data_IF_245749436455
#
_entry.id   IF_245749436455
#
_cell.length_a   1.000
_cell.length_b   1.000
_cell.length_c   1.000
_cell.angle_alpha   90.00
_cell.angle_beta   90.00
_cell.angle_gamma   90.00
#
_symmetry.space_group_name_H-M   'P 1'
#
loop_
_entity.id
_entity.type
_entity.pdbx_description
1 polymer ?
#
# COMPACT_ATOMS: atom_id res chain seq x y z
N UNK A 1 4.44 -14.70 1.47
CA UNK A 1 5.99 -14.27 0.91
C UNK A 1 5.09 -13.92 -0.87
N UNK A 2 5.89 -13.46 -1.62
CA UNK A 2 5.78 -13.40 -3.39
C UNK A 2 6.58 -14.69 -4.07
N UNK A 3 6.03 -14.87 -4.98
CA UNK A 3 6.14 -16.31 -5.65
C UNK A 3 7.56 -15.69 -6.24
N UNK A 4 8.21 -17.31 -6.49
CA UNK A 4 9.92 -16.95 -6.92
C UNK A 4 10.27 -16.22 -8.15
N UNK A 5 9.08 -16.63 -9.40
CA UNK A 5 8.78 -15.67 -10.19
C UNK A 5 8.98 -13.99 -9.86
N UNK A 6 7.81 -13.42 -9.47
CA UNK A 6 8.07 -12.27 -9.56
C UNK A 6 9.12 -11.71 -8.96
N UNK A 7 9.76 -12.47 -7.55
CA UNK A 7 11.17 -12.03 -7.38
C UNK A 7 12.09 -11.61 -8.51
N UNK A 8 12.32 -12.78 -9.59
CA UNK A 8 12.98 -12.85 -10.01
C UNK A 8 12.89 -11.91 -11.13
N UNK A 9 11.53 -11.35 -11.38
CA UNK A 9 11.18 -10.16 -12.19
C UNK A 9 11.36 -8.90 -11.23
N UNK A 10 11.14 -8.64 -10.28
CA UNK A 10 11.85 -7.71 -9.27
C UNK A 10 13.82 -7.62 -9.68
N UNK A 11 13.92 -8.44 -9.63
CA UNK A 11 15.73 -8.57 -9.84
C UNK A 11 16.22 -7.80 -11.30
N UNK A 12 15.40 -7.99 -12.40
CA UNK A 12 15.67 -7.80 -13.64
C UNK A 12 15.67 -6.25 -13.66
N UNK A 13 14.13 -5.90 -13.05
CA UNK A 13 13.77 -4.27 -13.03
C UNK A 13 14.59 -3.70 -12.13
N UNK A 14 14.86 -4.27 -10.92
CA UNK A 14 15.33 -3.32 -10.08
C UNK A 14 16.80 -2.91 -10.65
N UNK A 15 17.94 -4.25 -11.31
CA UNK A 15 18.92 -3.95 -12.27
C UNK A 15 18.51 -2.88 -13.04
N UNK A 16 17.82 -3.13 -14.00
CA UNK A 16 17.53 -2.27 -15.26
C UNK A 16 17.23 -0.81 -14.99
N UNK A 17 16.58 -0.48 -13.46
CA UNK A 17 16.60 0.69 -13.12
C UNK A 17 17.63 1.80 -12.40
N UNK A 18 18.44 0.66 -11.59
CA UNK A 18 19.48 1.13 -10.49
C UNK A 18 20.84 0.85 -10.92
N UNK A 19 20.73 0.00 -11.89
CA UNK A 19 22.52 -0.59 -12.37
C UNK A 19 22.51 -1.84 -11.24
N UNK A 20 22.05 -1.98 -10.18
CA UNK A 20 22.58 -3.07 -9.07
C UNK A 20 21.94 -4.36 -9.56
N UNK A 21 22.64 -5.50 -9.62
CA UNK A 21 22.09 -6.79 -8.68
C UNK A 21 22.31 -6.69 -7.38
N UNK A 22 21.14 -7.23 -7.06
CA UNK A 22 20.54 -8.02 -5.74
C UNK A 22 20.66 -9.81 -5.85
N UNK A 23 21.23 -10.07 -4.55
CA UNK A 23 21.22 -11.60 -3.97
C UNK A 23 19.83 -11.93 -3.84
N UNK A 24 19.46 -13.10 -4.45
CA UNK A 24 18.11 -13.62 -4.01
C UNK A 24 17.65 -13.42 -2.69
N UNK A 25 18.57 -13.35 -1.70
CA UNK A 25 17.96 -12.87 -0.26
C UNK A 25 17.68 -11.14 0.42
N UNK A 26 18.55 -10.26 -0.63
CA UNK A 26 17.96 -8.71 -0.90
C UNK A 26 16.77 -8.82 -1.69
N UNK A 27 16.45 -9.45 -2.64
CA UNK A 27 15.45 -9.10 -3.54
C UNK A 27 14.37 -9.93 -2.85
N UNK A 28 14.01 -10.88 -2.19
CA UNK A 28 13.29 -11.25 -1.57
C UNK A 28 12.79 -10.40 -0.06
N UNK A 29 13.95 -9.73 0.73
CA UNK A 29 13.73 -9.24 1.60
C UNK A 29 12.76 -7.71 1.08
N UNK A 30 13.14 -6.66 0.08
CA UNK A 30 13.23 -5.66 -0.80
C UNK A 30 11.44 -6.11 -1.32
N UNK A 31 11.50 -7.31 -1.98
CA UNK A 31 9.84 -7.08 -2.88
C UNK A 31 9.37 -6.87 -1.65
N UNK A 32 8.86 -8.34 -1.05
CA UNK A 32 8.28 -8.29 -0.14
C UNK A 32 7.71 -6.98 1.06
N UNK A 33 9.05 -6.09 1.60
CA UNK A 33 8.68 -4.91 2.49
C UNK A 33 7.81 -4.17 1.58
N UNK A 34 8.30 -4.04 0.23
CA UNK A 34 7.40 -2.99 -0.96
C UNK A 34 6.12 -3.61 -1.14
N UNK A 35 5.73 -4.62 -1.23
CA UNK A 35 4.28 -5.04 -1.10
C UNK A 35 3.53 -4.81 -0.15
N UNK A 36 4.33 -4.71 1.24
CA UNK A 36 3.74 -4.68 2.88
C UNK A 36 3.54 -3.20 3.28
N UNK A 37 4.65 -1.91 2.44
CA UNK A 37 4.55 -0.62 2.16
C UNK A 37 2.91 -0.47 1.67
N UNK A 38 3.03 -1.09 0.47
CA UNK A 38 1.71 -0.70 -0.36
C UNK A 38 0.61 -0.66 -0.13
N UNK A 39 0.43 -2.23 0.71
CA UNK A 39 -0.61 -2.69 1.67
C UNK A 39 -0.85 -1.69 2.83
N UNK A 40 -0.09 -1.52 3.65
CA UNK A 40 -0.55 -0.40 4.15
C UNK A 40 -0.65 1.01 4.41
N UNK A 41 -0.10 1.67 3.33
CA UNK A 41 -0.40 2.62 2.64
C UNK A 41 -1.68 2.67 2.07
N UNK A 42 -2.23 1.41 1.62
CA UNK A 42 -3.29 1.60 0.97
C UNK A 42 -4.85 0.97 2.31
N UNK A 43 -4.51 0.59 3.45
CA UNK A 43 -5.26 0.68 4.45
C UNK A 43 -6.03 1.66 5.11
N UNK A 44 -4.52 2.54 5.37
CA UNK A 44 -4.54 3.81 6.17
C UNK A 44 -5.04 4.60 5.37
N UNK A 45 -4.94 4.53 4.12
CA UNK A 45 -5.91 5.68 3.15
C UNK A 45 -7.66 5.51 3.33
N UNK A 46 -7.65 4.07 2.99
CA UNK A 46 -9.23 3.79 2.99
C UNK A 46 -9.97 3.72 4.71
N UNK A 47 -8.99 3.55 5.42
CA UNK A 47 -9.77 3.54 6.82
C UNK A 47 -9.98 5.67 6.95
N UNK A 48 -9.26 6.61 6.61
CA UNK A 48 -9.46 8.24 6.32
C UNK A 48 -10.37 8.16 5.74
N UNK A 49 -10.65 7.70 4.36
CA UNK A 49 -11.81 8.13 3.41
C UNK A 49 -13.21 7.30 4.18
N UNK A 50 -13.00 6.12 5.17
CA UNK A 50 -14.52 6.05 5.54
C UNK A 50 -14.38 6.88 6.74
N UNK A 51 -13.69 7.03 7.52
CA UNK A 51 -13.98 8.29 8.74
C UNK A 51 -14.63 10.05 8.02
N UNK A 52 -14.02 10.30 7.20
CA UNK A 52 -14.14 11.66 6.39
C UNK A 52 -15.86 11.17 6.07
N UNK A 53 -16.32 10.06 5.66
CA UNK A 53 -17.36 9.88 4.89
C UNK A 53 -19.15 9.64 6.20
N UNK A 54 -18.20 9.27 7.61
CA UNK A 54 -18.78 8.91 8.69
C UNK A 54 -19.45 10.41 9.70
N UNK A 55 -18.55 11.27 9.23
CA UNK A 55 -18.32 12.91 9.89
C UNK A 55 -19.61 13.76 9.14
N UNK A 56 -19.13 13.47 7.58
CA UNK A 56 -20.46 13.82 6.89
C UNK A 56 -21.90 13.81 7.14
N UNK A 57 -22.07 12.63 7.35
CA UNK A 57 -23.13 12.09 7.43
C UNK A 57 -23.72 12.49 8.94
N UNK A 58 -22.74 12.19 9.92
CA UNK A 58 -23.68 12.60 11.43
C UNK A 58 -23.33 14.29 11.69
N UNK A 59 -22.79 14.94 10.85
CA UNK A 59 -23.15 16.53 10.48
C UNK A 59 -24.50 17.00 9.98
N UNK A 60 -24.47 16.25 8.48
CA UNK A 60 -26.12 16.26 7.70
C UNK A 60 -27.00 15.77 8.77
N UNK A 61 -27.08 14.59 9.40
CA UNK A 61 -28.59 14.64 10.87
C UNK A 61 -28.73 15.36 11.44
N UNK A 62 -27.25 16.08 12.58
CA UNK A 62 -27.64 16.70 13.27
C UNK A 62 -28.26 18.23 12.79
N UNK A 63 -28.01 18.71 12.04
CA UNK A 63 -28.51 19.65 10.71
C UNK A 63 -29.92 20.21 10.54
N UNK A 64 -30.21 18.56 10.25
CA UNK A 64 -32.00 18.55 10.44
C UNK A 64 -32.74 17.55 11.56
N UNK A 65 -32.11 17.59 12.34
CA UNK A 65 -32.52 17.10 13.53
C UNK A 65 -32.84 18.58 14.38
N UNK A 66 -32.56 19.51 14.36
CA UNK A 66 -32.48 21.12 14.74
C UNK A 66 -33.49 21.88 13.88
N UNK A 67 -34.53 21.04 12.88
CA UNK A 67 -34.98 22.35 12.16
C UNK A 67 -36.69 21.87 12.34
#
# INVERSE_FOLDING_TARGET
MLPAEAIREFQTLYKKRYGKELTEREAVFRANNLIDLYKFAWESASKRAQEDNDKDKNEAEVTQANR
#
